data_IF_800392370653
#
_entry.id   IF_800392370653
#
_cell.length_a   1.000
_cell.length_b   1.000
_cell.length_c   1.000
_cell.angle_alpha   90.00
_cell.angle_beta   90.00
_cell.angle_gamma   90.00
#
_symmetry.space_group_name_H-M   'P 1'
#
loop_
_entity.id
_entity.type
_entity.pdbx_description
1 polymer ?
#
# COMPACT_ATOMS: atom_id res chain seq x y z
N UNK A 1 -7.40 -31.35 -7.86
CA UNK A 1 -7.03 -30.41 -7.26
C UNK A 1 -5.67 -30.58 -7.64
N UNK A 2 -4.83 -29.04 -8.41
CA UNK A 2 -3.59 -28.90 -8.87
C UNK A 2 -3.00 -29.21 -7.18
N UNK A 3 -1.54 -29.32 -7.68
CA UNK A 3 -0.42 -29.38 -6.12
C UNK A 3 -0.31 -27.73 -6.22
N UNK A 4 0.32 -27.95 -4.80
CA UNK A 4 1.29 -26.23 -5.12
C UNK A 4 1.82 -25.91 -6.10
N UNK A 5 2.64 -26.76 -6.03
CA UNK A 5 3.84 -26.99 -7.04
C UNK A 5 3.25 -26.58 -8.35
N UNK A 6 2.46 -27.18 -9.35
CA UNK A 6 1.30 -26.81 -10.09
C UNK A 6 1.09 -25.78 -10.03
N UNK A 7 0.15 -25.25 -8.87
CA UNK A 7 -0.08 -23.75 -9.26
C UNK A 7 0.74 -22.73 -9.53
N UNK A 8 1.75 -22.87 -8.24
CA UNK A 8 3.03 -21.85 -8.83
C UNK A 8 3.33 -21.52 -10.05
N UNK A 9 4.04 -22.68 -10.30
CA UNK A 9 4.38 -22.91 -11.66
C UNK A 9 3.08 -22.51 -12.75
N UNK A 10 1.87 -22.37 -13.10
CA UNK A 10 0.66 -21.44 -13.39
C UNK A 10 1.14 -19.90 -12.98
N UNK A 11 1.02 -19.61 -12.13
CA UNK A 11 1.06 -18.59 -11.98
C UNK A 11 2.36 -17.54 -12.65
N UNK A 12 3.58 -18.55 -11.98
CA UNK A 12 5.26 -18.14 -13.28
C UNK A 12 4.58 -17.62 -14.20
N UNK A 13 4.05 -18.99 -14.95
CA UNK A 13 3.90 -18.52 -17.20
C UNK A 13 3.09 -17.38 -17.07
N UNK A 14 2.15 -17.12 -16.21
CA UNK A 14 1.46 -15.93 -16.26
C UNK A 14 1.82 -15.12 -16.53
N UNK A 15 3.08 -14.54 -15.47
CA UNK A 15 3.76 -13.33 -15.74
C UNK A 15 5.08 -13.34 -16.28
N UNK A 16 5.18 -14.46 -16.75
CA UNK A 16 5.99 -14.60 -17.63
C UNK A 16 5.47 -14.45 -19.10
N UNK A 17 4.34 -14.60 -19.55
CA UNK A 17 3.46 -14.46 -20.50
C UNK A 17 3.20 -13.00 -20.62
N UNK A 18 2.96 -12.19 -19.39
CA UNK A 18 2.30 -11.33 -19.57
C UNK A 18 3.19 -10.34 -18.21
N UNK A 19 4.11 -10.00 -18.86
CA UNK A 19 4.84 -9.26 -17.10
C UNK A 19 3.93 -7.90 -16.66
N UNK A 20 3.82 -7.99 -15.45
CA UNK A 20 3.10 -6.84 -14.72
C UNK A 20 3.73 -6.42 -13.54
N UNK A 21 3.54 -5.19 -13.34
CA UNK A 21 3.11 -3.65 -14.04
C UNK A 21 3.03 -3.85 -14.72
N UNK A 22 2.35 -3.41 -16.51
CA UNK A 22 2.95 -3.44 -17.37
C UNK A 22 3.52 -1.98 -17.52
N UNK A 23 3.56 -0.94 -16.77
CA UNK A 23 4.22 0.28 -16.40
C UNK A 23 5.39 0.74 -17.47
N UNK A 24 5.59 1.93 -18.05
CA UNK A 24 6.29 1.74 -19.57
C UNK A 24 8.02 2.03 -18.65
N UNK A 25 9.19 1.72 -19.29
CA UNK A 25 10.59 2.03 -18.03
C UNK A 25 10.63 3.33 -19.02
N UNK A 26 11.19 4.30 -17.63
CA UNK A 26 11.23 5.36 -17.78
C UNK A 26 13.07 5.76 -17.72
N UNK A 27 13.69 7.10 -18.17
CA UNK A 27 14.97 6.59 -17.73
C UNK A 27 15.35 8.35 -16.82
N UNK A 28 14.33 8.58 -16.03
CA UNK A 28 13.82 9.48 -14.93
C UNK A 28 13.52 8.76 -13.77
N UNK A 29 13.51 9.21 -12.58
CA UNK A 29 12.64 8.95 -11.07
C UNK A 29 11.59 8.54 -11.86
N UNK A 30 10.24 7.70 -10.68
CA UNK A 30 9.17 7.57 -11.68
C UNK A 30 8.43 8.83 -10.96
N UNK A 31 7.01 8.73 -11.10
CA UNK A 31 6.62 10.53 -11.13
C UNK A 31 5.75 10.07 -9.81
N UNK A 32 5.89 11.54 -8.97
CA UNK A 32 4.84 11.69 -8.10
C UNK A 32 5.38 10.20 -6.88
N UNK A 33 4.56 10.40 -5.70
CA UNK A 33 4.62 9.09 -4.70
C UNK A 33 3.36 8.11 -4.32
N UNK A 34 3.78 7.03 -3.60
CA UNK A 34 2.94 6.44 -2.85
C UNK A 34 3.64 6.56 -1.03
N UNK A 35 2.47 7.37 -0.31
CA UNK A 35 3.44 7.75 1.05
C UNK A 35 3.63 6.17 1.65
N UNK A 36 2.94 4.99 1.55
CA UNK A 36 3.28 3.56 1.64
C UNK A 36 4.39 2.64 1.74
N UNK A 37 5.09 3.99 0.67
CA UNK A 37 6.43 3.32 -0.09
C UNK A 37 7.51 4.40 1.01
N UNK A 38 6.90 5.25 1.07
CA UNK A 38 8.14 6.47 1.48
C UNK A 38 8.25 5.80 3.33
N UNK A 39 9.50 5.45 3.90
CA UNK A 39 9.93 4.87 5.00
C UNK A 39 9.13 5.59 6.35
N UNK A 40 9.64 7.39 5.97
CA UNK A 40 9.12 8.11 7.19
C UNK A 40 7.73 8.30 6.81
N UNK A 41 7.25 8.49 6.25
CA UNK A 41 5.63 8.85 5.99
C UNK A 41 4.86 7.56 6.72
N UNK A 42 5.18 6.24 6.25
CA UNK A 42 4.65 4.89 6.67
C UNK A 42 4.61 4.49 7.94
N UNK A 43 6.12 5.04 8.44
CA UNK A 43 6.03 4.86 10.01
C UNK A 43 6.19 5.97 10.94
N UNK A 44 6.04 7.03 10.46
CA UNK A 44 4.99 8.56 11.27
C UNK A 44 3.16 7.99 11.12
N UNK A 45 2.97 7.44 10.05
CA UNK A 45 1.38 7.02 9.89
C UNK A 45 1.16 6.45 11.14
N UNK A 46 1.99 4.98 11.01
CA UNK A 46 1.89 4.04 11.89
C UNK A 46 2.12 4.13 13.64
N UNK A 47 2.93 5.03 14.04
CA UNK A 47 3.03 5.56 14.98
C UNK A 47 3.13 7.02 15.68
N UNK A 48 2.84 7.62 14.72
CA UNK A 48 2.05 9.15 15.05
C UNK A 48 3.90 10.04 15.11
N UNK A 49 5.16 8.99 15.07
CA UNK A 49 6.49 10.25 15.07
C UNK A 49 7.05 9.75 13.65
N UNK A 50 8.35 10.72 13.38
CA UNK A 50 9.14 10.50 12.02
C UNK A 50 10.07 9.34 12.76
N UNK A 51 10.81 8.32 12.16
CA UNK A 51 11.61 7.32 12.63
C UNK A 51 13.23 8.12 13.17
N UNK A 52 13.79 7.43 13.81
CA UNK A 52 14.81 8.26 14.41
C UNK A 52 16.10 7.76 13.36
N UNK A 53 16.31 6.82 12.78
CA UNK A 53 17.12 6.06 11.14
C UNK A 53 16.55 5.77 10.27
N UNK A 54 17.25 6.56 8.88
CA UNK A 54 16.52 6.17 7.36
C UNK A 54 17.71 5.46 6.66
N UNK A 55 18.38 4.75 7.39
CA UNK A 55 19.56 4.00 7.07
C UNK A 55 18.93 2.80 7.29
N UNK A 56 18.16 2.18 6.37
CA UNK A 56 17.05 1.04 6.56
C UNK A 56 16.83 -0.27 5.35
N UNK A 57 16.80 -1.30 5.79
CA UNK A 57 16.62 -2.50 4.73
C UNK A 57 15.27 -2.99 4.46
N UNK A 58 14.88 -2.47 3.05
CA UNK A 58 12.94 -2.92 3.08
C UNK A 58 13.53 -3.98 1.45
N UNK A 59 12.69 -5.17 1.87
CA UNK A 59 12.38 -5.94 0.99
C UNK A 59 10.98 -5.77 -0.12
N UNK A 60 11.29 -5.76 -1.31
CA UNK A 60 9.97 -5.93 -2.18
C UNK A 60 9.82 -7.57 -2.67
N UNK A 61 8.64 -7.83 -1.26
CA UNK A 61 8.29 -9.28 -1.64
C UNK A 61 7.06 -9.77 -2.89
N UNK A 62 7.52 -10.57 -4.29
CA UNK A 62 6.81 -10.28 -5.24
C UNK A 62 7.05 -9.17 -5.83
N UNK A 63 7.69 -8.31 -6.39
CA UNK A 63 8.36 -7.40 -7.02
C UNK A 63 7.73 -7.10 -8.89
N UNK A 64 7.56 -8.03 -8.97
CA UNK A 64 7.03 -8.30 -10.47
C UNK A 64 7.97 -7.29 -11.58
N UNK A 65 7.42 -6.65 -12.23
CA UNK A 65 8.36 -5.82 -13.07
C UNK A 65 9.20 -4.09 -12.67
N UNK A 66 9.02 -4.41 -11.12
CA UNK A 66 9.73 -3.39 -10.26
C UNK A 66 8.84 -2.61 -10.11
N UNK A 67 8.00 -1.92 -10.49
CA UNK A 67 7.47 -0.31 -10.43
C UNK A 67 6.83 -0.04 -8.83
N UNK A 68 6.89 -1.04 -7.84
CA UNK A 68 6.50 -0.88 -6.45
C UNK A 68 8.23 -0.60 -6.19
N UNK A 69 9.71 -1.37 -6.75
CA UNK A 69 10.42 -1.47 -6.55
C UNK A 69 11.58 -0.22 -6.41
N UNK A 70 11.61 0.52 -7.57
CA UNK A 70 11.70 1.86 -8.24
C UNK A 70 11.16 2.88 -7.32
N UNK A 71 10.13 2.70 -6.84
CA UNK A 71 9.79 4.01 -6.07
C UNK A 71 10.32 3.29 -4.51
N UNK A 72 10.23 2.49 -4.24
CA UNK A 72 10.86 2.41 -3.04
C UNK A 72 12.11 2.87 -2.85
N UNK A 73 13.24 2.69 -4.11
CA UNK A 73 14.59 3.23 -3.82
C UNK A 73 15.35 4.74 -3.90
N UNK A 74 13.80 5.42 -4.88
CA UNK A 74 13.75 6.78 -4.68
C UNK A 74 13.03 7.40 -3.69
N UNK A 75 12.22 6.62 -3.02
CA UNK A 75 11.97 7.80 -1.94
C UNK A 75 12.04 7.29 -0.42
N UNK A 76 13.30 6.83 -0.95
CA UNK A 76 14.62 6.02 0.53
C UNK A 76 15.81 6.60 0.03
N UNK A 77 16.30 7.51 -0.06
CA UNK A 77 17.37 7.62 -0.42
C UNK A 77 18.23 6.87 0.17
N UNK A 78 18.65 6.50 1.42
CA UNK A 78 19.16 6.03 2.48
C UNK A 78 19.34 4.61 2.67
N UNK A 79 18.34 4.17 1.93
CA UNK A 79 18.08 2.36 2.55
C UNK A 79 18.54 1.75 1.15
N UNK A 80 18.48 0.37 1.62
CA UNK A 80 19.04 -0.45 0.87
C UNK A 80 17.47 -1.81 0.72
N UNK A 81 17.28 -1.81 -0.79
CA UNK A 81 16.23 -2.55 -1.31
C UNK A 81 16.72 -3.84 -1.68
N UNK A 82 15.61 -4.77 -1.44
CA UNK A 82 15.72 -6.24 -1.91
C UNK A 82 14.62 -6.39 -2.75
N UNK A 83 14.71 -6.92 -4.03
CA UNK A 83 13.34 -7.27 -4.23
C UNK A 83 13.24 -8.78 -4.91
N UNK A 84 12.74 -9.63 -4.74
CA UNK A 84 12.30 -11.23 -4.96
C UNK A 84 10.83 -11.28 -6.03
N UNK A 85 11.06 -12.10 -6.52
CA UNK A 85 10.12 -12.64 -7.72
C UNK A 85 10.15 -14.05 -8.00
N UNK A 86 9.23 -14.75 -8.31
CA UNK A 86 9.38 -15.86 -9.01
C UNK A 86 9.16 -16.02 -10.55
N UNK A 87 8.91 -14.87 -10.96
CA UNK A 87 9.30 -14.57 -12.65
C UNK A 87 10.54 -14.13 -13.27
N UNK A 88 11.15 -15.02 -13.65
CA UNK A 88 12.41 -14.14 -14.68
C UNK A 88 12.50 -13.52 -15.34
N UNK A 89 11.07 -13.75 -15.99
CA UNK A 89 10.61 -12.28 -17.19
C UNK A 89 10.40 -11.21 -16.53
N UNK A 90 9.80 -11.23 -15.24
CA UNK A 90 9.40 -9.46 -14.52
C UNK A 90 10.40 -9.27 -13.83
N UNK A 91 11.80 -10.31 -13.39
CA UNK A 91 13.10 -9.64 -12.87
C UNK A 91 13.74 -8.95 -13.83
N UNK A 92 13.88 -9.62 -15.18
CA UNK A 92 14.63 -8.78 -16.23
C UNK A 92 14.31 -7.61 -16.09
N UNK A 93 13.04 -7.34 -16.21
CA UNK A 93 12.01 -5.42 -16.37
C UNK A 93 12.13 -5.34 -15.13
N UNK A 94 12.20 -5.66 -13.89
CA UNK A 94 12.54 -5.10 -12.97
C UNK A 94 14.01 -4.18 -12.69
N UNK A 95 15.00 -5.28 -12.73
CA UNK A 95 15.97 -4.79 -13.40
C UNK A 95 16.58 -3.92 -14.54
N UNK A 96 16.16 -3.77 -15.29
CA UNK A 96 16.23 -2.65 -16.14
C UNK A 96 15.15 -1.12 -16.07
N UNK A 97 14.18 -1.55 -15.47
CA UNK A 97 13.85 -0.33 -15.03
C UNK A 97 14.33 1.00 -14.00
N UNK A 98 14.69 -0.14 -12.71
CA UNK A 98 15.62 0.33 -12.02
C UNK A 98 17.31 1.06 -12.53
N UNK A 99 17.47 0.20 -13.59
CA UNK A 99 18.67 0.92 -14.11
C UNK A 99 18.67 1.90 -14.92
N UNK A 100 17.53 2.25 -15.77
CA UNK A 100 16.82 3.28 -16.69
C UNK A 100 16.54 4.58 -15.43
N UNK A 101 16.09 4.61 -13.94
CA UNK A 101 15.52 5.46 -13.57
C UNK A 101 16.82 5.82 -12.70
N UNK A 102 17.69 5.23 -12.43
CA UNK A 102 18.90 5.15 -11.86
C UNK A 102 18.73 4.86 -10.43
N UNK A 103 17.58 4.13 -9.51
CA UNK A 103 17.45 2.87 -8.79
C UNK A 103 18.53 2.01 -8.71
N UNK A 104 20.09 2.31 -7.82
CA UNK A 104 21.03 1.55 -8.31
C UNK A 104 21.40 1.22 -6.50
N UNK A 105 20.39 1.46 -5.67
CA UNK A 105 20.14 0.51 -4.07
C UNK A 105 19.75 -0.52 -4.70
N UNK A 106 19.35 -1.64 -5.19
CA UNK A 106 18.81 -2.59 -5.17
C UNK A 106 19.56 -3.90 -5.77
N UNK A 107 18.77 -4.80 -5.25
CA UNK A 107 19.46 -6.54 -5.63
C UNK A 107 18.06 -7.13 -5.66
N UNK A 108 18.31 -8.19 -6.77
CA UNK A 108 16.79 -8.65 -6.93
C UNK A 108 17.21 -10.02 -6.79
N UNK A 109 16.27 -10.98 -6.41
CA UNK A 109 16.97 -12.63 -6.37
C UNK A 109 15.22 -13.07 -7.04
N UNK A 110 15.82 -14.27 -8.32
CA UNK A 110 14.80 -15.33 -8.77
C UNK A 110 14.52 -16.27 -7.11
N UNK A 111 13.12 -15.67 -6.72
CA UNK A 111 13.40 -16.61 -5.43
C UNK A 111 11.61 -16.08 -4.77
N UNK A 112 11.54 -17.46 -4.54
CA UNK A 112 9.90 -17.40 -3.74
C UNK A 112 9.29 -17.07 -2.30
N UNK A 113 8.29 -16.33 -1.71
CA UNK A 113 8.62 -15.83 -0.75
C UNK A 113 8.38 -17.35 0.60
N UNK A 114 8.17 -18.40 -0.15
CA UNK A 114 8.46 -19.69 0.51
C UNK A 114 10.01 -19.84 1.36
N UNK A 115 10.53 -19.46 0.73
CA UNK A 115 12.19 -19.40 0.48
C UNK A 115 13.07 -18.31 0.58
N UNK A 116 12.46 -17.53 1.62
CA UNK A 116 13.13 -15.83 1.88
C UNK A 116 14.08 -16.52 3.05
N UNK A 117 13.97 -17.24 3.37
CA UNK A 117 15.03 -17.60 4.63
C UNK A 117 16.44 -17.61 3.99
N UNK A 118 16.84 -17.79 2.33
CA UNK A 118 17.77 -17.40 1.80
C UNK A 118 18.55 -16.32 1.82
N UNK A 119 18.08 -15.17 2.32
CA UNK A 119 18.42 -13.78 2.12
C UNK A 119 18.81 -13.93 3.04
N UNK A 120 19.89 -12.87 3.85
CA UNK A 120 20.51 -13.56 4.75
C UNK A 120 19.39 -11.63 5.65
N UNK A 121 19.66 -11.78 6.80
CA UNK A 121 19.32 -10.73 8.22
C UNK A 121 17.98 -10.45 8.22
N UNK A 122 17.73 -9.23 8.73
CA UNK A 122 15.69 -8.34 8.69
C UNK A 122 15.83 -6.94 8.04
N UNK A 123 14.71 -7.00 7.92
CA UNK A 123 14.02 -5.52 7.15
C UNK A 123 12.88 -5.15 7.83
N UNK A 124 13.39 -3.59 7.29
CA UNK A 124 12.88 -2.70 8.61
C UNK A 124 11.51 -2.50 7.89
N UNK A 125 11.89 -2.12 6.24
CA UNK A 125 9.90 -2.20 5.48
C UNK A 125 9.81 -3.47 5.35
N UNK A 126 9.09 -4.18 5.18
CA UNK A 126 8.66 -5.14 3.69
C UNK A 126 7.25 -4.85 3.37
N UNK A 127 8.18 -5.04 1.75
CA UNK A 127 6.43 -4.54 0.79
C UNK A 127 5.86 -5.84 0.19
N UNK A 128 4.62 -6.06 0.89
CA UNK A 128 4.22 -7.16 -0.28
C UNK A 128 2.57 -6.74 -0.83
N UNK A 129 2.62 -6.04 -1.69
CA UNK A 129 1.80 -5.89 -2.43
C UNK A 129 0.83 -6.42 -4.04
N UNK A 130 0.15 -6.55 -3.83
CA UNK A 130 -0.62 -7.91 -5.04
C UNK A 130 -0.12 -9.18 -4.78
N UNK A 131 0.44 -9.92 -3.93
CA UNK A 131 1.31 -11.20 -3.63
C UNK A 131 0.37 -12.18 -3.40
N UNK A 132 0.55 -12.17 -2.18
CA UNK A 132 -0.36 -13.31 -0.95
C UNK A 132 -1.56 -13.59 -1.59
N UNK A 133 -2.37 -13.53 -2.25
CA UNK A 133 -3.56 -13.81 -2.67
C UNK A 133 -3.41 -14.84 -3.63
N UNK A 134 -2.46 -14.51 -4.18
CA UNK A 134 -2.03 -15.39 -5.75
C UNK A 134 -1.11 -16.94 -5.39
N UNK A 135 -1.04 -16.82 -4.35
CA UNK A 135 -0.29 -17.99 -3.48
C UNK A 135 -1.06 -19.06 -3.08
N UNK A 136 -0.47 -20.04 -3.72
CA UNK A 136 -1.31 -21.56 -3.17
C UNK A 136 -1.46 -21.75 -1.46
N UNK A 137 -0.59 -21.42 -1.13
CA UNK A 137 -0.46 -21.61 0.63
C UNK A 137 -0.77 -20.35 1.19
N UNK A 138 -1.34 -19.36 1.06
CA UNK A 138 -1.08 -17.94 1.75
C UNK A 138 -0.59 -17.50 2.70
N UNK A 139 -0.97 -18.90 4.09
CA UNK A 139 -0.61 -18.94 5.48
C UNK A 139 0.84 -18.96 5.61
N UNK A 140 1.41 -20.05 4.78
CA UNK A 140 3.00 -20.57 5.08
C UNK A 140 3.69 -19.09 4.62
N UNK A 141 3.02 -18.74 3.17
CA UNK A 141 3.73 -17.42 2.30
C UNK A 141 3.65 -16.39 3.59
N UNK A 142 2.93 -15.56 4.51
CA UNK A 142 2.85 -14.72 5.02
C UNK A 142 3.52 -14.83 6.65
N UNK A 143 3.53 -16.22 7.29
CA UNK A 143 4.47 -16.84 8.33
C UNK A 143 5.74 -16.76 7.52
N UNK A 144 6.91 -17.14 6.55
CA UNK A 144 7.68 -16.97 6.14
C UNK A 144 8.32 -15.97 5.91
N UNK A 145 7.37 -14.91 5.27
CA UNK A 145 8.22 -13.15 4.90
C UNK A 145 7.79 -12.58 6.54
N UNK A 146 6.94 -13.07 7.30
CA UNK A 146 6.67 -11.96 8.84
C UNK A 146 8.30 -12.68 9.46
N UNK A 147 8.75 -13.69 9.30
CA UNK A 147 9.68 -13.56 10.25
C UNK A 147 11.17 -13.05 9.81
N UNK A 148 11.03 -12.52 9.20
CA UNK A 148 12.38 -11.19 8.13
C UNK A 148 11.74 -9.92 8.77
N UNK A 149 10.91 -9.92 9.49
CA UNK A 149 10.33 -8.74 9.93
C UNK A 149 11.29 -8.00 11.18
N UNK A 150 12.23 -7.10 11.20
CA UNK A 150 12.96 -6.42 12.19
C UNK A 150 11.94 -6.00 13.22
N UNK A 151 12.45 -6.39 14.54
CA UNK A 151 11.53 -5.78 15.82
C UNK A 151 11.12 -4.30 15.58
N UNK A 152 10.25 -3.52 15.77
CA UNK A 152 9.32 -2.09 15.03
C UNK A 152 9.56 -1.76 13.34
N UNK A 153 9.87 -2.89 12.68
CA UNK A 153 9.49 -2.92 11.40
C UNK A 153 8.03 -2.94 10.79
N UNK A 154 7.78 -2.26 9.95
CA UNK A 154 6.44 -2.38 9.16
C UNK A 154 6.42 -3.01 7.83
N UNK A 155 5.39 -3.91 8.06
CA UNK A 155 5.08 -4.65 7.20
C UNK A 155 3.84 -4.33 6.55
N UNK A 156 4.18 -3.77 5.25
CA UNK A 156 3.21 -3.11 4.08
C UNK A 156 2.26 -4.18 3.64
N UNK A 157 1.02 -4.74 3.18
CA UNK A 157 0.37 -5.53 2.74
C UNK A 157 -1.20 -5.18 2.01
N UNK A 158 -1.10 -5.67 0.55
CA UNK A 158 -2.07 -5.42 -0.46
C UNK A 158 -2.67 -6.86 -0.65
N UNK A 159 -3.97 -7.27 -0.31
CA UNK A 159 -4.78 -8.32 -1.00
C UNK A 159 -6.27 -7.93 -1.49
N UNK A 160 -7.12 -8.62 -2.11
CA UNK A 160 -8.07 -8.56 -2.78
C UNK A 160 -9.35 -8.86 -1.81
N UNK A 161 -9.98 -7.89 -1.91
CA UNK A 161 -11.52 -8.10 -1.01
C UNK A 161 -12.63 -8.39 -2.26
N UNK A 162 -13.25 -9.45 -1.37
CA UNK A 162 -14.12 -10.03 -1.77
C UNK A 162 -15.01 -9.61 -2.45
N UNK A 163 -15.74 -8.89 -1.69
CA UNK A 163 -17.33 -8.26 -2.04
C UNK A 163 -17.18 -7.73 -3.32
N UNK A 164 -15.71 -6.21 -3.54
CA UNK A 164 -15.47 -5.50 -3.98
C UNK A 164 -15.08 -5.98 -5.90
N UNK A 165 -14.95 -7.24 -5.95
CA UNK A 165 -14.34 -7.91 -7.03
C UNK A 165 -15.01 -9.03 -7.19
N UNK A 166 -16.38 -10.16 -6.78
CA UNK A 166 -17.28 -10.64 -6.98
C UNK A 166 -17.51 -10.47 -8.61
N UNK A 167 -17.40 -9.65 -9.13
CA UNK A 167 -18.06 -9.62 -10.72
C UNK A 167 -16.61 -10.08 -11.74
N UNK A 168 -15.66 -9.93 -10.87
CA UNK A 168 -14.60 -10.41 -11.71
C UNK A 168 -14.36 -11.80 -11.59
N UNK A 169 -14.73 -12.22 -10.35
CA UNK A 169 -14.48 -13.92 -10.11
C UNK A 169 -15.96 -14.22 -10.95
N UNK A 170 -16.76 -13.65 -11.42
CA UNK A 170 -17.55 -14.86 -12.37
C UNK A 170 -17.01 -14.30 -13.64
N UNK A 171 -16.69 -13.71 -14.00
CA UNK A 171 -16.35 -13.15 -15.19
C UNK A 171 -14.86 -14.50 -15.52
N UNK A 172 -14.00 -14.39 -14.90
CA UNK A 172 -12.73 -15.34 -14.55
C UNK A 172 -13.71 -16.69 -14.26
N UNK A 173 -14.62 -17.09 -14.68
CA UNK A 173 -15.13 -18.48 -14.16
C UNK A 173 -15.63 -18.69 -15.76
N UNK A 174 -16.53 -17.93 -16.29
CA UNK A 174 -17.17 -17.80 -17.50
C UNK A 174 -15.96 -17.60 -18.31
N UNK A 175 -14.97 -17.12 -18.37
CA UNK A 175 -13.86 -17.57 -19.45
C UNK A 175 -12.71 -18.63 -19.48
N UNK A 176 -12.92 -19.60 -17.98
CA UNK A 176 -12.01 -20.65 -17.68
C UNK A 176 -13.16 -22.07 -18.82
N UNK A 177 -14.37 -21.67 -18.72
CA UNK A 177 -15.51 -22.39 -18.75
C UNK A 177 -15.85 -22.54 -20.61
N UNK A 178 -15.33 -21.52 -20.94
CA UNK A 178 -15.45 -20.88 -22.46
C UNK A 178 -14.10 -21.54 -23.42
N UNK A 179 -12.56 -21.20 -22.09
CA UNK A 179 -11.85 -22.30 -22.82
C UNK A 179 -11.78 -23.58 -23.20
N UNK A 180 -12.22 -23.62 -21.93
CA UNK A 180 -12.58 -25.48 -21.71
C UNK A 180 -11.14 -26.45 -21.75
N UNK A 181 -10.81 -27.23 -23.21
CA UNK A 181 -9.52 -27.97 -23.20
C UNK A 181 -8.23 -26.83 -23.02
N UNK A 182 -8.63 -25.90 -23.43
CA UNK A 182 -7.26 -24.07 -23.36
C UNK A 182 -6.95 -23.91 -22.07
N UNK A 183 -8.17 -23.89 -21.42
CA UNK A 183 -7.35 -23.75 -19.89
C UNK A 183 -6.04 -23.73 -19.36
N UNK A 184 -5.44 -22.92 -19.23
CA UNK A 184 -3.77 -22.71 -19.13
C UNK A 184 -3.27 -21.77 -20.09
N UNK A 185 -4.14 -21.81 -21.47
CA UNK A 185 -3.65 -20.71 -22.12
C UNK A 185 -4.18 -19.16 -22.25
N UNK A 186 -3.58 -18.34 -21.22
CA UNK A 186 -3.53 -17.64 -21.01
C UNK A 186 -3.73 -16.18 -22.87
N UNK A 187 -3.13 -16.26 -23.59
CA UNK A 187 -3.42 -15.47 -24.55
C UNK A 187 -4.90 -16.06 -25.36
N UNK A 188 -5.51 -17.36 -25.20
CA UNK A 188 -6.34 -17.58 -25.82
C UNK A 188 -7.34 -17.06 -24.25
N UNK A 189 -7.01 -17.00 -23.14
CA UNK A 189 -7.78 -16.56 -22.21
C UNK A 189 -8.25 -14.96 -22.36
N UNK A 190 -7.42 -14.32 -22.79
CA UNK A 190 -7.29 -12.88 -22.51
C UNK A 190 -8.97 -12.64 -24.27
N UNK A 191 -8.24 -13.43 -25.06
CA UNK A 191 -8.50 -13.58 -26.54
C UNK A 191 -10.66 -13.90 -25.94
N UNK A 192 -10.81 -14.83 -25.12
CA UNK A 192 -12.01 -15.46 -24.87
C UNK A 192 -12.48 -13.98 -24.17
N UNK A 193 -12.09 -13.59 -23.04
CA UNK A 193 -12.66 -12.83 -21.98
C UNK A 193 -12.66 -11.47 -23.10
N UNK A 194 -12.15 -10.50 -24.11
CA UNK A 194 -12.17 -9.81 -24.75
C UNK A 194 -13.76 -10.15 -25.62
N UNK A 195 -13.85 -11.20 -26.14
CA UNK A 195 -15.15 -11.42 -27.26
C UNK A 195 -16.27 -11.43 -26.16
N UNK A 196 -16.54 -12.05 -24.94
CA UNK A 196 -17.53 -11.48 -24.04
C UNK A 196 -17.64 -10.61 -23.47
N UNK A 197 -16.63 -9.69 -23.15
CA UNK A 197 -16.83 -7.97 -22.94
C UNK A 197 -17.50 -7.65 -24.02
N UNK A 198 -16.73 -7.45 -25.10
CA UNK A 198 -17.73 -7.46 -26.98
C UNK A 198 -19.20 -7.47 -27.03
N UNK A 199 -19.41 -9.06 -26.73
CA UNK A 199 -20.92 -9.61 -27.02
C UNK A 199 -21.55 -9.81 -25.99
N UNK A 200 -21.48 -8.99 -24.55
CA UNK A 200 -22.33 -9.12 -23.66
C UNK A 200 -23.52 -7.68 -24.43
N UNK A 201 -25.02 -8.16 -23.45
CA UNK A 201 -25.23 -6.68 -23.66
C UNK A 201 -24.78 -5.55 -22.92
N UNK A 202 -25.04 -4.32 -23.02
CA UNK A 202 -24.30 -3.10 -22.67
C UNK A 202 -25.17 -3.15 -20.87
N UNK A 203 -26.47 -3.56 -20.93
CA UNK A 203 -26.62 -3.29 -19.32
C UNK A 203 -26.94 -4.59 -18.45
N UNK A 204 -25.92 -5.45 -18.93
CA UNK A 204 -25.17 -6.60 -18.09
C UNK A 204 -24.61 -5.94 -17.38
N UNK A 205 -24.72 -6.40 -15.80
CA UNK A 205 -23.82 -6.09 -14.90
C UNK A 205 -22.51 -5.53 -14.29
N UNK A 206 -21.86 -7.10 -15.18
CA UNK A 206 -20.52 -7.28 -15.58
C UNK A 206 -19.82 -6.31 -16.36
N UNK A 207 -20.62 -6.17 -17.29
CA UNK A 207 -19.91 -5.22 -18.18
C UNK A 207 -20.29 -3.59 -17.65
N UNK A 208 -21.57 -3.55 -17.22
CA UNK A 208 -21.38 -1.92 -16.85
C UNK A 208 -20.52 -1.64 -15.69
N UNK A 209 -20.18 -2.62 -14.86
CA UNK A 209 -19.00 -2.31 -13.49
C UNK A 209 -18.45 -2.39 -14.06
N UNK A 210 -17.51 -3.16 -14.88
CA UNK A 210 -15.75 -3.14 -15.85
C UNK A 210 -15.37 -1.44 -16.63
N UNK A 211 -16.66 -1.11 -16.73
CA UNK A 211 -17.11 0.30 -17.76
C UNK A 211 -17.09 1.35 -16.86
N UNK A 212 -17.54 1.00 -15.67
CA UNK A 212 -17.67 2.22 -14.30
C UNK A 212 -16.28 2.78 -13.51
N UNK A 213 -15.90 1.18 -13.61
CA UNK A 213 -14.78 1.21 -12.43
C UNK A 213 -13.52 0.92 -13.21
N UNK A 214 -13.24 -0.19 -14.40
CA UNK A 214 -12.01 -0.81 -14.66
C UNK A 214 -11.32 -0.23 -15.91
N UNK A 215 -12.53 0.72 -16.64
CA UNK A 215 -12.12 0.96 -17.78
C UNK A 215 -10.84 1.57 -18.19
N UNK A 216 -10.30 2.61 -17.37
CA UNK A 216 -9.31 2.95 -17.32
C UNK A 216 -8.13 1.72 -17.02
N UNK A 217 -7.51 0.98 -16.26
CA UNK A 217 -6.84 -0.18 -15.32
C UNK A 217 -7.19 -0.99 -16.41
N UNK A 218 -7.87 -1.87 -17.43
CA UNK A 218 -8.05 -3.08 -17.73
C UNK A 218 -7.97 -2.67 -19.18
N UNK A 219 -7.49 -1.89 -19.55
CA UNK A 219 -7.19 -1.82 -21.45
C UNK A 219 -5.85 -2.11 -21.80
N UNK A 220 -4.68 -2.61 -21.58
CA UNK A 220 -3.10 -3.24 -21.62
C UNK A 220 -4.17 -4.82 -21.18
N UNK A 221 -3.37 -5.95 -22.35
CA UNK A 221 -3.71 -7.37 -22.11
C UNK A 221 -3.05 -7.99 -20.81
N UNK A 222 -1.96 -7.25 -20.57
CA UNK A 222 -1.47 -7.61 -18.78
C UNK A 222 -2.50 -7.07 -18.08
N UNK A 223 -2.92 -6.23 -17.85
CA UNK A 223 -3.75 -6.16 -16.88
C UNK A 223 -5.03 -6.99 -17.22
N UNK A 224 -5.66 -7.37 -17.93
CA UNK A 224 -6.72 -8.11 -18.06
C UNK A 224 -6.31 -9.34 -18.14
N UNK A 225 -5.04 -10.04 -18.35
CA UNK A 225 -4.63 -11.32 -17.71
C UNK A 225 -4.51 -11.16 -16.42
N UNK A 226 -4.01 -10.78 -15.67
CA UNK A 226 -4.01 -9.99 -14.10
C UNK A 226 -4.83 -10.33 -13.32
N UNK A 227 -6.42 -9.47 -14.54
CA UNK A 227 -7.43 -9.48 -13.90
C UNK A 227 -8.41 -10.22 -13.90
N UNK A 228 -8.66 -11.00 -15.21
CA UNK A 228 -9.62 -11.98 -15.70
C UNK A 228 -9.07 -13.30 -16.55
N UNK A 229 -7.79 -13.44 -16.34
CA UNK A 229 -7.17 -14.75 -16.29
C UNK A 229 -5.88 -15.51 -15.40
N UNK A 230 -6.12 -15.05 -14.51
CA UNK A 230 -5.07 -15.32 -13.49
C UNK A 230 -5.69 -16.67 -12.52
N UNK A 231 -4.75 -17.66 -12.84
CA UNK A 231 -4.92 -19.30 -12.29
C UNK A 231 -4.82 -19.57 -11.04
N UNK A 232 -4.92 -18.49 -10.24
CA UNK A 232 -4.65 -18.37 -8.76
C UNK A 232 -5.03 -17.21 -8.13
N UNK A 233 -6.35 -16.97 -7.44
CA UNK A 233 -6.84 -16.16 -6.67
C UNK A 233 -7.62 -16.15 -5.56
N UNK A 234 -7.31 -15.73 -4.26
CA UNK A 234 -7.68 -15.76 -2.88
C UNK A 234 -8.31 -14.49 -2.55
N UNK A 235 -9.82 -14.47 -2.65
CA UNK A 235 -10.49 -12.92 -2.58
C UNK A 235 -10.79 -13.12 -0.64
N UNK A 236 -10.34 -12.24 0.19
CA UNK A 236 -10.61 -12.01 1.47
C UNK A 236 -12.06 -11.49 1.74
N UNK A 237 -12.66 -11.67 2.46
CA UNK A 237 -13.36 -10.67 3.31
C UNK A 237 -12.85 -10.45 5.17
N UNK A 238 -13.26 -10.00 5.37
CA UNK A 238 -12.76 -8.98 6.81
C UNK A 238 -12.47 -10.40 8.02
N UNK A 239 -13.44 -11.76 7.77
CA UNK A 239 -13.12 -12.91 8.49
C UNK A 239 -11.84 -13.62 8.50
N UNK A 240 -12.07 -13.89 6.98
CA UNK A 240 -10.74 -14.75 6.20
C UNK A 240 -8.87 -13.62 6.23
N UNK A 241 -9.50 -12.57 6.39
CA UNK A 241 -8.66 -11.25 6.16
C UNK A 241 -7.51 -11.40 7.47
N UNK A 242 -8.62 -12.01 8.31
CA UNK A 242 -8.23 -11.99 10.03
C UNK A 242 -7.41 -13.29 9.96
N UNK A 243 -7.74 -14.23 9.23
CA UNK A 243 -7.44 -15.95 9.38
C UNK A 243 -5.51 -15.05 9.11
N UNK A 244 -5.65 -14.51 8.20
CA UNK A 244 -4.11 -14.45 7.24
C UNK A 244 -3.26 -13.68 8.29
N UNK A 245 -3.87 -12.57 8.88
CA UNK A 245 -3.22 -11.61 9.85
C UNK A 245 -2.62 -12.22 11.12
N UNK A 246 -3.46 -12.77 11.62
CA UNK A 246 -3.63 -14.05 12.72
C UNK A 246 -1.66 -14.93 12.82
N UNK A 247 -2.32 -15.72 11.53
CA UNK A 247 -1.26 -16.01 11.24
C UNK A 247 0.25 -15.70 10.70
N UNK A 248 0.58 -14.11 10.59
CA UNK A 248 1.68 -13.84 10.42
C UNK A 248 2.24 -13.65 12.16
N UNK A 249 1.58 -13.70 12.72
CA UNK A 249 2.21 -13.75 14.67
C UNK A 249 2.38 -12.35 14.91
N UNK A 250 2.14 -11.56 14.26
CA UNK A 250 2.20 -9.83 14.15
C UNK A 250 1.33 -9.27 14.41
N UNK A 251 1.58 -7.88 15.53
CA UNK A 251 0.34 -7.05 15.77
C UNK A 251 0.23 -5.73 14.67
N UNK A 252 -1.50 -6.04 14.37
CA UNK A 252 -2.15 -5.34 13.34
C UNK A 252 -2.03 -3.92 13.79
N UNK A 253 -1.34 -2.79 13.16
CA UNK A 253 -1.35 -1.91 13.32
C UNK A 253 -2.94 -0.83 12.88
N UNK A 254 -3.50 -1.53 11.34
CA UNK A 254 -4.46 -0.72 10.87
C UNK A 254 -4.40 -0.62 9.76
N UNK A 255 -6.00 -0.58 9.12
CA UNK A 255 -5.92 -0.61 7.57
C UNK A 255 -5.08 1.15 6.60
N UNK A 256 -4.45 1.00 5.90
CA UNK A 256 -3.96 2.40 4.96
C UNK A 256 -5.12 3.52 5.01
N UNK A 257 -6.23 3.10 5.29
CA UNK A 257 -7.60 4.37 4.71
C UNK A 257 -8.40 4.18 6.07
N UNK A 258 -8.06 4.85 6.84
CA UNK A 258 -8.94 4.62 8.24
C UNK A 258 -10.18 5.16 8.22
N UNK A 259 -10.43 6.55 7.21
CA UNK A 259 -11.49 6.70 7.01
C UNK A 259 -12.43 6.12 6.28
N UNK A 260 -11.95 5.05 6.08
CA UNK A 260 -12.97 4.24 5.19
C UNK A 260 -13.51 3.42 6.12
N UNK A 261 -13.16 2.42 7.20
CA UNK A 261 -13.76 2.49 8.70
C UNK A 261 -14.44 2.89 9.70
N UNK A 262 -14.56 3.98 9.20
CA UNK A 262 -15.63 5.28 10.76
C UNK A 262 -17.20 5.03 10.31
N UNK A 263 -17.71 4.57 11.01
CA UNK A 263 -19.25 4.23 11.13
C UNK A 263 -19.79 4.92 10.81
N UNK A 264 -19.14 6.66 11.84
CA UNK A 264 -20.23 7.39 11.19
C UNK A 264 -20.37 8.25 9.96
N UNK A 265 -19.53 7.47 8.72
CA UNK A 265 -19.68 7.51 7.03
C UNK A 265 -20.80 7.11 6.69
N UNK A 266 -21.27 5.87 7.95
CA UNK A 266 -22.39 5.18 7.35
C UNK A 266 -23.73 5.29 7.63
N UNK A 267 -23.73 5.35 9.20
CA UNK A 267 -24.97 5.36 10.03
C UNK A 267 -25.51 6.43 10.60
N UNK A 268 -24.25 7.96 9.66
CA UNK A 268 -24.49 9.31 9.76
C UNK A 268 -24.98 9.80 11.04
N UNK A 269 -26.05 10.01 11.53
CA UNK A 269 -26.04 10.90 13.10
C UNK A 269 -27.31 9.66 13.28
N UNK A 270 -27.92 8.60 13.04
CA UNK A 270 -28.77 7.85 13.54
C UNK A 270 -28.18 6.88 15.28
N UNK A 271 -28.67 7.71 16.38
CA UNK A 271 -28.47 7.38 17.75
C UNK A 271 -28.54 6.01 17.98
N UNK A 272 -29.67 5.23 17.15
CA UNK A 272 -29.84 3.57 17.99
C UNK A 272 -28.96 3.15 17.45
N UNK A 273 -28.43 3.28 16.11
CA UNK A 273 -27.27 2.42 15.17
C UNK A 273 -26.16 2.48 16.07
N UNK A 274 -25.36 3.96 16.37
CA UNK A 274 -24.33 4.11 16.93
C UNK A 274 -24.75 3.40 18.47
N UNK A 275 -25.29 3.58 19.03
CA UNK A 275 -25.75 2.71 20.03
C UNK A 275 -25.25 1.16 20.49
N UNK A 276 -26.19 0.27 18.94
CA UNK A 276 -26.06 -0.69 19.19
C UNK A 276 -24.83 -1.28 18.51
N UNK A 277 -23.49 -0.36 17.90
CA UNK A 277 -22.35 -0.71 17.46
C UNK A 277 -21.65 -0.04 18.37
N UNK A 278 -21.57 0.34 19.43
CA UNK A 278 -20.80 0.42 20.41
C UNK A 278 -20.20 -0.68 21.42
N UNK A 279 -20.85 -2.20 21.46
CA UNK A 279 -20.85 -3.26 21.94
C UNK A 279 -20.48 -3.99 21.00
N UNK A 280 -19.76 -3.41 19.84
CA UNK A 280 -18.91 -4.59 18.40
C UNK A 280 -17.50 -4.55 19.39
N UNK A 281 -16.45 -5.79 18.88
CA UNK A 281 -15.32 -5.51 18.66
C UNK A 281 -14.82 -5.02 17.48
N UNK A 282 -13.78 -4.77 17.58
CA UNK A 282 -12.82 -4.40 16.44
C UNK A 282 -13.30 -4.86 15.04
N UNK A 283 -12.70 -5.80 14.98
CA UNK A 283 -13.31 -7.22 14.20
C UNK A 283 -14.73 -6.92 13.46
N UNK A 284 -15.75 -6.88 14.33
CA UNK A 284 -17.10 -7.11 13.84
C UNK A 284 -17.35 -5.47 13.29
N UNK A 285 -17.06 -4.68 13.86
CA UNK A 285 -16.76 -3.37 13.07
C UNK A 285 -16.56 -3.18 11.45
N UNK A 286 -15.15 -3.52 11.80
CA UNK A 286 -14.60 -3.90 10.21
C UNK A 286 -15.70 -4.58 9.08
N UNK A 287 -16.11 -5.83 9.98
CA UNK A 287 -16.99 -6.51 8.86
C UNK A 287 -18.50 -6.02 9.11
N UNK A 288 -19.12 -5.23 10.03
CA UNK A 288 -20.18 -4.45 9.50
C UNK A 288 -20.21 -3.30 8.58
N UNK A 289 -19.20 -2.53 8.66
CA UNK A 289 -18.94 -1.74 7.58
C UNK A 289 -18.48 -2.44 6.27
N UNK A 290 -17.98 -3.50 5.76
CA UNK A 290 -17.48 -4.01 4.88
C UNK A 290 -18.72 -4.32 4.44
N UNK A 291 -19.99 -5.13 5.16
CA UNK A 291 -21.04 -5.53 4.54
C UNK A 291 -21.51 -4.37 4.02
N UNK A 292 -21.15 -3.20 4.86
CA UNK A 292 -22.99 -2.30 4.61
C UNK A 292 -22.55 -1.15 3.22
N UNK A 293 -20.67 -1.66 2.46
CA UNK A 293 -20.12 -0.77 1.82
C UNK A 293 -19.36 -1.69 0.95
N UNK A 294 -20.09 -2.16 0.05
CA UNK A 294 -19.18 -3.47 -0.41
C UNK A 294 -18.15 -3.15 -1.86
N UNK A 295 -17.88 -1.98 -1.68
CA UNK A 295 -17.58 -0.80 -2.65
C UNK A 295 -15.39 -1.68 -2.56
N UNK A 296 -15.28 -1.99 -1.62
CA UNK A 296 -13.85 -2.36 -1.33
C UNK A 296 -13.22 -3.23 -2.20
N UNK A 297 -12.32 -2.93 -2.96
CA UNK A 297 -11.77 -3.82 -3.83
C UNK A 297 -10.53 -4.55 -3.36
N UNK A 298 -10.11 -3.95 -2.25
CA UNK A 298 -8.56 -4.86 -1.79
C UNK A 298 -8.73 -4.18 -0.69
N UNK A 299 -8.01 -5.11 0.45
CA UNK A 299 -7.52 -4.47 1.67
C UNK A 299 -5.97 -4.67 1.92
N UNK A 300 -5.62 -3.33 2.78
CA UNK A 300 -4.17 -2.59 2.57
C UNK A 300 -4.38 -2.01 3.99
N UNK A 301 -2.82 -2.79 4.40
CA UNK A 301 -2.72 -2.63 6.00
C UNK A 301 -1.42 -2.87 6.10
N UNK A 302 -1.13 -2.38 7.74
CA UNK A 302 0.10 -2.44 8.05
C UNK A 302 0.21 -3.36 9.53
N UNK A 303 1.30 -4.37 9.80
CA UNK A 303 1.49 -5.31 10.28
C UNK A 303 3.10 -4.71 10.94
N UNK A 304 3.77 -4.88 12.52
CA UNK A 304 4.81 -5.23 13.24
C UNK A 304 4.53 -5.79 13.89
N UNK A 305 6.29 -6.12 13.94
CA UNK A 305 6.93 -7.06 15.30
C UNK A 305 7.25 -6.06 16.29
N UNK A 306 6.61 -6.32 17.18
CA UNK A 306 6.64 -5.66 19.03
C UNK A 306 8.57 -5.65 18.97
N UNK A 307 8.76 -5.15 19.61
CA UNK A 307 8.27 -3.52 20.08
C UNK A 307 8.53 -2.53 19.27
N UNK A 308 6.94 -1.32 18.96
CA UNK A 308 7.15 -0.30 18.40
C UNK A 308 6.25 1.09 19.10
N UNK A 309 6.92 1.86 19.51
CA UNK A 309 6.57 2.98 20.16
C UNK A 309 5.97 3.11 19.61
N UNK A 310 4.56 3.95 20.01
CA UNK A 310 3.60 5.19 19.27
C UNK A 310 3.26 6.07 20.09
N UNK A 311 3.41 6.95 19.76
CA UNK A 311 3.18 8.66 19.97
C UNK A 311 1.61 9.03 19.82
N UNK A 312 0.96 9.32 21.37
CA UNK A 312 0.03 10.10 21.30
C UNK A 312 0.60 11.56 21.64
N UNK A 313 -0.10 12.83 20.70
CA UNK A 313 0.47 14.04 20.39
C UNK A 313 -0.96 14.94 21.44
N UNK A 314 -1.88 14.13 21.95
CA UNK A 314 -3.12 15.16 22.61
C UNK A 314 -2.98 15.69 23.48
N UNK A 315 -1.65 15.99 24.18
CA UNK A 315 -1.21 16.90 25.62
C UNK A 315 -0.56 18.03 25.17
N UNK A 316 -1.05 19.06 25.48
CA UNK A 316 -0.24 20.17 24.58
C UNK A 316 0.78 20.62 25.60
N UNK A 317 1.28 20.02 25.96
CA UNK A 317 2.69 20.37 26.80
C UNK A 317 4.09 19.33 25.33
N UNK A 318 3.21 17.87 25.05
CA UNK A 318 4.15 16.98 24.22
C UNK A 318 4.13 17.77 23.05
N UNK A 319 3.07 18.45 22.05
CA UNK A 319 3.15 19.00 21.19
C UNK A 319 3.48 20.13 21.01
N UNK A 320 3.74 20.70 22.06
CA UNK A 320 4.31 21.99 22.28
C UNK A 320 5.76 22.23 22.28
N UNK A 321 6.65 20.94 22.78
CA UNK A 321 8.06 20.28 22.76
C UNK A 321 8.58 19.73 21.47
N UNK A 322 7.61 19.02 20.76
CA UNK A 322 7.80 18.73 19.20
C UNK A 322 8.57 19.26 18.31
N UNK A 323 9.25 18.45 17.54
CA UNK A 323 9.59 18.70 16.38
C UNK A 323 8.96 18.85 15.37
N UNK A 324 8.31 19.81 14.76
CA UNK A 324 7.55 19.58 13.07
C UNK A 324 8.45 19.82 12.24
N UNK A 325 7.76 18.77 11.08
CA UNK A 325 8.52 18.65 9.71
C UNK A 325 7.37 18.93 8.76
N UNK A 326 7.52 19.19 7.52
CA UNK A 326 6.63 18.92 6.40
C UNK A 326 6.33 17.20 5.93
N UNK A 327 5.37 16.95 5.49
CA UNK A 327 4.89 15.68 5.11
C UNK A 327 5.94 15.21 3.92
N UNK A 328 6.47 14.62 3.77
CA UNK A 328 7.44 14.82 2.40
C UNK A 328 6.55 14.02 1.32
N UNK A 329 5.75 13.29 1.47
CA UNK A 329 4.33 13.06 0.29
C UNK A 329 3.59 13.62 0.67
N UNK A 330 4.00 15.37 -0.55
CA UNK A 330 2.84 16.41 -0.98
C UNK A 330 3.34 17.22 -2.04
N UNK A 331 2.54 17.04 -2.85
CA UNK A 331 2.82 17.34 -4.48
C UNK A 331 2.79 19.29 -4.66
N UNK A 332 3.18 19.65 -5.93
CA UNK A 332 2.80 21.26 -5.74
C UNK A 332 3.34 22.51 -4.94
N UNK A 333 4.54 21.65 -3.53
CA UNK A 333 5.09 22.48 -2.48
C UNK A 333 6.42 23.42 -2.99
N UNK A 334 6.64 24.47 -2.79
CA UNK A 334 5.98 25.16 -1.86
C UNK A 334 4.68 26.38 -2.78
N UNK A 335 3.38 25.88 -2.57
CA UNK A 335 2.25 26.61 -3.10
C UNK A 335 1.12 26.65 -1.71
N UNK A 336 0.26 27.74 -2.12
CA UNK A 336 -1.47 27.46 -0.90
C UNK A 336 -2.28 26.71 -1.17
N UNK A 337 -2.30 26.13 -2.57
CA UNK A 337 -2.96 25.06 -3.56
C UNK A 337 -1.98 24.10 -3.77
N UNK A 338 -2.19 22.89 -3.15
CA UNK A 338 -1.48 21.84 -3.19
C UNK A 338 -2.06 20.55 -3.11
N UNK A 339 -1.29 19.55 -3.76
CA UNK A 339 -1.93 18.03 -2.93
C UNK A 339 -1.15 17.18 -1.89
N UNK A 340 -2.24 16.59 -0.68
CA UNK A 340 -1.87 15.78 -0.13
C UNK A 340 -1.13 14.86 -0.64
N UNK A 341 -0.70 13.98 0.89
CA UNK A 341 -0.28 12.51 1.19
C UNK A 341 -1.38 11.38 0.32
N UNK A 342 -2.51 11.55 0.06
CA UNK A 342 -3.38 10.51 -0.70
C UNK A 342 -3.92 11.62 -1.59
N UNK A 343 -3.31 12.50 -2.61
CA UNK A 343 -3.74 13.14 -3.67
C UNK A 343 -4.64 14.05 -3.49
N UNK A 344 -5.38 14.66 -2.69
CA UNK A 344 -6.47 15.36 -2.65
C UNK A 344 -6.02 17.05 -2.40
N UNK A 345 -6.59 17.23 -2.89
CA UNK A 345 -6.66 19.02 -3.21
C UNK A 345 -6.96 19.77 -1.91
N UNK A 346 -5.36 20.29 -1.45
CA UNK A 346 -5.56 20.97 -0.20
C UNK A 346 -5.18 22.51 -0.29
N UNK A 347 -5.87 23.76 0.27
CA UNK A 347 -5.62 24.70 0.00
C UNK A 347 -5.16 25.30 1.51
N UNK A 348 -4.17 25.98 1.45
CA UNK A 348 -3.53 26.48 2.87
C UNK A 348 -4.25 28.10 3.19
N UNK A 349 -4.46 28.09 4.45
CA UNK A 349 -4.05 30.11 4.87
C UNK A 349 -3.06 30.02 4.71
N UNK A 350 -3.10 32.00 5.03
CA UNK A 350 -2.15 32.52 5.29
C UNK A 350 -0.93 31.63 6.17
N UNK A 351 -1.55 31.44 7.22
CA UNK A 351 -1.00 31.02 8.71
C UNK A 351 -0.35 29.38 8.80
N UNK A 352 -0.99 28.87 8.28
CA UNK A 352 -1.18 27.41 8.00
C UNK A 352 -0.07 26.99 6.35
N UNK A 353 0.22 28.21 5.80
CA UNK A 353 1.48 28.06 4.98
C UNK A 353 2.59 28.35 5.35
N UNK A 354 2.68 29.61 6.64
CA UNK A 354 3.57 29.91 6.91
C UNK A 354 4.76 28.95 7.90
N UNK A 355 3.17 28.35 8.92
CA UNK A 355 4.11 26.89 9.84
C UNK A 355 4.53 26.12 8.74
N UNK A 356 3.74 25.63 8.12
CA UNK A 356 4.85 24.55 7.03
C UNK A 356 5.93 25.04 6.30
N UNK A 357 6.07 26.25 5.82
CA UNK A 357 7.32 26.69 5.37
C UNK A 357 8.39 26.77 6.75
N UNK A 358 8.25 26.84 7.74
CA UNK A 358 8.98 27.07 8.93
C UNK A 358 8.98 25.54 9.07
N UNK A 359 8.32 24.23 8.87
CA UNK A 359 8.12 22.88 9.43
C UNK A 359 8.88 21.94 7.81
N UNK A 360 9.11 22.82 6.92
CA UNK A 360 10.07 22.63 6.01
C UNK A 360 11.65 22.78 6.11
N UNK A 361 11.74 23.62 6.80
CA UNK A 361 13.09 24.42 6.58
C UNK A 361 13.61 23.26 8.06
N UNK A 362 13.05 22.67 9.18
CA UNK A 362 13.45 21.77 9.96
C UNK A 362 13.74 20.18 9.25
N UNK A 363 13.20 20.21 8.07
CA UNK A 363 13.57 18.67 7.41
C UNK A 363 15.09 18.44 6.38
N UNK A 364 15.27 20.18 6.16
CA UNK A 364 15.95 20.36 4.72
C UNK A 364 17.62 19.73 4.93
N UNK A 365 17.93 19.47 6.51
CA UNK A 365 19.43 18.97 6.65
C UNK A 365 19.30 18.01 8.06
N UNK A 366 19.80 16.99 7.93
CA UNK A 366 20.14 16.17 9.31
C UNK A 366 21.51 16.75 10.25
N UNK A 367 22.20 17.74 9.11
CA UNK A 367 24.01 17.62 9.58
C UNK A 367 24.05 19.11 10.30
N UNK A 368 22.88 20.23 10.04
CA UNK A 368 22.98 21.25 10.66
C UNK A 368 21.56 21.55 12.23
N UNK A 369 21.90 20.35 13.05
CA UNK A 369 20.71 20.58 14.22
C UNK A 369 20.90 22.03 15.08
N UNK A 370 21.84 22.90 14.70
CA UNK A 370 21.89 24.20 14.84
C UNK A 370 20.12 25.11 14.76
N UNK A 371 19.75 24.72 13.95
CA UNK A 371 18.41 25.31 12.92
C UNK A 371 17.33 24.91 13.80
N UNK A 372 16.75 23.53 14.04
CA UNK A 372 15.54 23.24 14.06
C UNK A 372 14.85 23.40 15.34
N UNK A 373 13.67 23.82 14.93
CA UNK A 373 12.75 24.49 16.09
C UNK A 373 11.48 23.78 16.62
N UNK A 374 11.03 23.84 18.21
CA UNK A 374 10.06 22.93 18.46
C UNK A 374 8.46 23.71 17.64
N UNK A 375 7.25 23.24 17.49
CA UNK A 375 6.10 23.68 17.69
C UNK A 375 5.96 24.98 18.25
N UNK A 376 6.42 24.95 19.76
CA UNK A 376 6.48 26.10 20.61
C UNK A 376 7.12 27.61 19.72
N UNK A 377 8.75 26.93 19.58
CA UNK A 377 9.00 28.01 19.00
C UNK A 377 8.16 28.78 17.73
N UNK A 378 7.99 27.81 16.78
CA UNK A 378 7.13 28.01 15.87
C UNK A 378 6.21 28.73 15.66
N UNK A 379 5.52 28.92 16.19
CA UNK A 379 4.22 29.44 16.59
C UNK A 379 4.20 30.66 17.41
N UNK A 380 5.42 31.10 18.29
CA UNK A 380 5.32 32.32 18.59
C UNK A 380 6.13 33.40 17.63
N UNK A 381 6.60 32.89 16.18
CA UNK A 381 6.60 33.51 14.87
C UNK A 381 5.42 34.10 13.59
N UNK A 382 5.32 32.83 13.72
CA UNK A 382 3.98 32.86 12.94
C UNK A 382 2.37 32.32 13.66
N UNK A 383 2.07 33.61 13.49
CA UNK A 383 0.70 33.58 14.28
C UNK A 383 -0.67 32.58 13.98
N UNK A 384 -0.35 31.28 14.71
CA UNK A 384 -0.88 30.09 14.21
C UNK A 384 -0.94 29.62 16.25
N UNK A 385 -1.85 28.57 15.90
CA UNK A 385 -2.01 27.55 17.57
C UNK A 385 -2.19 26.41 17.13
N UNK A 386 -2.41 25.51 18.79
CA UNK A 386 -2.36 24.84 18.81
C UNK A 386 -3.32 23.65 17.99
N UNK A 387 -4.83 24.13 17.74
CA UNK A 387 -5.74 23.80 17.10
C UNK A 387 -5.56 23.63 15.97
N UNK A 388 -4.37 24.76 14.98
CA UNK A 388 -4.08 24.90 13.93
C UNK A 388 -2.99 23.38 13.41
N UNK A 389 -2.09 23.65 14.15
CA UNK A 389 -1.38 22.11 14.22
C UNK A 389 -1.83 21.07 14.52
N UNK A 390 -2.55 20.67 15.34
CA UNK A 390 -3.60 19.47 15.33
C UNK A 390 -4.25 19.19 14.25
N UNK A 391 -4.86 20.13 13.58
CA UNK A 391 -5.64 20.02 11.95
C UNK A 391 -4.47 19.65 10.87
N UNK A 392 -3.16 20.17 11.04
CA UNK A 392 -2.28 20.09 9.79
C UNK A 392 -1.52 18.56 10.35
N UNK A 393 -1.38 18.33 11.48
CA UNK A 393 -1.05 16.36 11.81
C UNK A 393 -2.19 15.80 11.48
N UNK A 394 -3.89 15.71 11.70
CA UNK A 394 -4.41 15.21 11.63
C UNK A 394 -5.11 15.27 9.81
N UNK A 395 -4.72 16.06 9.20
CA UNK A 395 -4.64 16.36 7.47
C UNK A 395 -3.24 15.62 6.84
N UNK A 396 -2.10 15.23 7.67
CA UNK A 396 -0.87 14.25 7.43
C UNK A 396 0.10 15.25 6.48
N UNK A 397 -0.13 16.78 6.91
CA UNK A 397 0.54 17.84 6.43
C UNK A 397 1.87 17.85 6.65
N UNK A 398 2.08 17.18 8.02
CA UNK A 398 3.35 17.66 9.05
C UNK A 398 3.34 16.04 9.84
N UNK A 399 4.59 16.13 10.05
CA UNK A 399 4.81 15.14 11.25
C UNK A 399 5.50 15.49 12.18
N UNK A 400 5.46 14.89 13.24
CA UNK A 400 6.14 15.27 14.38
C UNK A 400 7.28 14.14 14.78
N UNK A 401 8.19 14.77 15.68
CA UNK A 401 9.47 13.86 16.47
C UNK A 401 9.62 14.44 17.92
N UNK A 402 10.02 13.70 19.17
CA UNK A 402 10.55 13.94 19.86
C UNK A 402 11.55 14.59 20.17
N UNK A 403 12.57 13.94 19.45
CA UNK A 403 13.79 14.40 19.59
C UNK A 403 14.70 14.03 18.19
N UNK A 404 15.60 14.69 17.81
CA UNK A 404 16.80 14.42 16.25
C UNK A 404 18.25 14.14 17.04
#
# INVERSE_FOLDING_TARGET
MKTSQETAAAVERLYDTYPFPPEPLLDEPPPGYNWRWNWRAAYSFCTGQTPQREEIRIIDAGCGTGVGTEYLVHLNPQASVVGIDISAGALKVAQERCRRSGADRVEFHHLSLYDVDQIEGQFDLINCVGVLHHLPDPIRGIQSIAKKLAPGGLFHIFVYAELGRWEIQLMQQAIALLQGQNQGDYQDGVKVGRQLFEALPENNRIVKRDRERWALENHQDECFADMYVHPQEIDYNIETLFELIDAAGLEFLGFSNPRYWQKERLFGKNPELMARSEGLSERQLYRLIELLDPELTHYEFFLTRPPLKRVDWSEDNDLLAAIPERHPCMTGWPSKSLFDYDYQLVKLSDEEFKFLEACDQNGSSPEDSSQTQTVAEIIKHVNFDLDGVRSLLQRQLIMLNIDR
#
